data_IF_718947323405
#
_entry.id   IF_718947323405
#
_cell.length_a   1.000
_cell.length_b   1.000
_cell.length_c   1.000
_cell.angle_alpha   90.00
_cell.angle_beta   90.00
_cell.angle_gamma   90.00
#
_symmetry.space_group_name_H-M   'P 1'
#
loop_
_entity.id
_entity.type
_entity.pdbx_description
1 polymer ?
#
# COMPACT_ATOMS: atom_id res chain seq x y z
N UNK A 1 -8.19 22.20 -69.21
CA UNK A 1 -7.35 23.03 -68.17
C UNK A 1 -8.26 21.68 -67.28
N UNK A 2 -7.61 20.77 -66.58
CA UNK A 2 -7.48 20.40 -65.40
C UNK A 2 -6.81 20.20 -64.35
N UNK A 3 -6.65 20.50 -63.41
CA UNK A 3 -6.07 20.92 -62.31
C UNK A 3 -6.04 19.40 -61.07
N UNK A 4 -4.68 18.97 -60.77
CA UNK A 4 -4.98 17.36 -60.60
C UNK A 4 -4.57 18.20 -59.05
N UNK A 5 -5.42 17.94 -58.25
CA UNK A 5 -5.24 17.84 -56.54
C UNK A 5 -4.48 17.06 -55.99
N UNK A 6 -3.46 16.78 -55.46
CA UNK A 6 -2.47 15.95 -54.75
C UNK A 6 -1.95 16.26 -53.60
N UNK A 7 -3.55 15.25 -52.92
CA UNK A 7 -3.39 14.99 -51.77
C UNK A 7 -2.49 14.43 -50.84
N UNK A 8 -1.12 14.72 -50.36
CA UNK A 8 0.12 13.96 -49.93
C UNK A 8 -0.91 13.15 -48.37
N UNK A 9 -0.84 11.93 -48.52
CA UNK A 9 -1.09 11.34 -47.07
C UNK A 9 -0.19 11.11 -46.26
N UNK A 10 -0.08 11.90 -45.35
CA UNK A 10 1.01 11.85 -44.44
C UNK A 10 0.69 10.44 -43.67
N UNK A 11 2.06 9.99 -43.64
CA UNK A 11 1.81 8.39 -43.22
C UNK A 11 2.24 8.82 -41.51
N UNK A 12 1.45 7.93 -41.05
CA UNK A 12 1.09 7.93 -39.26
C UNK A 12 2.54 6.79 -39.18
N UNK A 13 3.22 7.80 -38.58
CA UNK A 13 4.26 7.16 -37.83
C UNK A 13 3.73 6.10 -36.49
N UNK A 14 3.99 5.21 -36.23
CA UNK A 14 3.46 4.41 -35.03
C UNK A 14 4.09 5.06 -34.19
N UNK A 15 3.75 5.40 -32.93
CA UNK A 15 5.31 6.37 -31.57
C UNK A 15 5.73 5.27 -31.18
N UNK A 16 6.84 5.83 -30.43
CA UNK A 16 7.99 4.57 -30.06
C UNK A 16 7.39 3.88 -28.81
N UNK A 17 7.20 2.27 -29.05
CA UNK A 17 6.83 1.27 -27.59
C UNK A 17 7.56 1.43 -26.84
N UNK A 18 7.79 2.34 -25.29
CA UNK A 18 8.76 2.76 -24.99
C UNK A 18 8.68 0.88 -23.68
N UNK A 19 9.37 -0.10 -24.45
CA UNK A 19 10.22 -0.93 -24.03
C UNK A 19 10.46 -0.87 -22.36
N UNK A 20 9.56 -1.06 -21.13
CA UNK A 20 10.43 -0.97 -19.53
C UNK A 20 11.14 -2.39 -19.64
N UNK A 21 12.45 -2.20 -19.49
CA UNK A 21 12.96 -3.66 -18.35
C UNK A 21 12.22 -4.08 -18.51
N UNK A 22 11.84 -5.72 -18.13
CA UNK A 22 11.16 -6.22 -17.22
C UNK A 22 11.84 -6.60 -15.94
N UNK A 23 11.23 -6.22 -14.68
CA UNK A 23 11.89 -6.64 -13.63
C UNK A 23 12.47 -8.30 -13.49
N UNK A 24 13.41 -7.80 -13.16
CA UNK A 24 14.12 -8.84 -12.57
C UNK A 24 13.29 -9.63 -11.34
N UNK A 25 13.32 -10.74 -11.35
CA UNK A 25 11.99 -11.29 -10.71
C UNK A 25 13.27 -11.48 -8.77
N UNK A 26 12.35 -10.24 -8.22
CA UNK A 26 12.83 -9.81 -7.28
C UNK A 26 12.85 -11.14 -6.20
N UNK A 27 13.51 -11.90 -5.29
CA UNK A 27 13.57 -12.99 -4.41
C UNK A 27 12.97 -12.44 -3.00
N UNK A 28 12.51 -11.18 -3.00
CA UNK A 28 11.80 -10.50 -1.71
C UNK A 28 10.21 -9.86 -2.23
N UNK A 29 9.57 -10.07 -1.25
CA UNK A 29 8.40 -9.20 -1.22
C UNK A 29 8.59 -8.22 0.01
N UNK A 30 7.63 -7.35 -0.12
CA UNK A 30 7.46 -6.19 0.95
C UNK A 30 5.87 -6.74 1.78
N UNK A 31 6.55 -7.39 3.23
CA UNK A 31 5.54 -7.39 3.94
C UNK A 31 4.98 -5.79 4.78
N UNK A 32 3.84 -5.64 4.91
CA UNK A 32 3.20 -4.10 5.88
C UNK A 32 2.83 -4.35 6.69
N UNK A 33 2.67 -4.07 8.26
CA UNK A 33 1.98 -3.90 9.21
C UNK A 33 1.31 -2.58 9.41
N UNK A 34 0.08 -2.59 9.87
CA UNK A 34 -0.45 -0.70 10.49
C UNK A 34 -1.46 -1.40 11.41
N UNK A 35 -1.47 -1.22 12.28
CA UNK A 35 -2.31 -0.95 13.47
C UNK A 35 -2.62 0.36 14.25
N UNK A 36 -4.24 0.59 14.11
CA UNK A 36 -5.07 1.22 14.66
C UNK A 36 -5.93 1.03 15.76
N UNK A 37 -6.60 2.33 16.38
CA UNK A 37 -6.69 2.15 17.96
C UNK A 37 -7.90 2.88 17.73
N UNK A 38 -9.55 1.78 17.55
CA UNK A 38 -11.02 2.19 17.75
C UNK A 38 -11.13 3.22 18.70
N UNK A 39 -11.85 4.06 17.98
CA UNK A 39 -12.36 4.80 18.86
C UNK A 39 -13.65 4.87 19.76
N UNK A 40 -14.31 3.53 19.48
CA UNK A 40 -15.51 2.91 19.52
C UNK A 40 -15.19 1.09 19.12
N UNK A 41 -16.03 0.44 20.18
CA UNK A 41 -16.37 -0.99 19.72
C UNK A 41 -16.78 -1.17 18.01
N UNK A 42 -16.62 -2.23 17.47
CA UNK A 42 -17.02 -2.16 15.80
C UNK A 42 -18.21 -2.05 15.44
N UNK A 43 -19.04 -2.75 16.29
CA UNK A 43 -20.29 -2.20 16.29
C UNK A 43 -21.30 -1.14 16.83
N UNK A 44 -20.70 -0.17 17.05
CA UNK A 44 -20.97 1.03 17.50
C UNK A 44 -21.35 1.89 15.87
N UNK A 45 -22.33 2.56 16.60
CA UNK A 45 -22.97 3.67 15.29
C UNK A 45 -21.58 4.81 14.59
N UNK A 46 -20.65 5.06 15.46
CA UNK A 46 -19.90 5.87 15.19
C UNK A 46 -19.25 4.93 14.34
N UNK A 47 -18.94 3.51 14.14
CA UNK A 47 -18.18 2.89 13.35
C UNK A 47 -18.28 2.32 12.18
N UNK A 48 -20.10 2.43 11.47
CA UNK A 48 -20.47 1.83 10.66
C UNK A 48 -19.72 2.39 9.33
N UNK A 49 -19.59 3.84 9.46
CA UNK A 49 -18.86 4.28 8.05
C UNK A 49 -17.85 3.69 7.55
N UNK A 50 -16.69 3.36 8.62
CA UNK A 50 -15.59 2.48 8.25
C UNK A 50 -15.81 0.53 8.35
N UNK A 51 -16.89 -0.01 8.93
CA UNK A 51 -17.19 -1.29 8.80
C UNK A 51 -17.69 -1.46 7.51
N UNK A 52 -18.36 -0.83 6.94
CA UNK A 52 -18.90 -0.32 5.70
C UNK A 52 -17.79 -0.40 4.35
N UNK A 53 -16.38 -0.06 4.41
CA UNK A 53 -15.46 0.23 3.59
C UNK A 53 -14.72 -0.86 3.89
N UNK A 54 -14.85 -1.67 4.61
CA UNK A 54 -13.82 -2.64 4.87
C UNK A 54 -13.62 -3.99 3.70
N UNK A 55 -14.91 -4.49 3.70
CA UNK A 55 -15.01 -5.54 2.29
C UNK A 55 -14.47 -4.63 0.54
N UNK A 56 -15.44 -3.36 0.53
CA UNK A 56 -14.37 -2.84 -0.90
C UNK A 56 -13.11 -2.66 -1.33
N UNK A 57 -12.47 -2.58 0.47
CA UNK A 57 -11.39 -1.62 0.24
C UNK A 57 -10.41 -3.11 0.24
N UNK A 58 -10.61 -4.26 0.77
CA UNK A 58 -10.14 -5.40 0.86
C UNK A 58 -9.72 -5.96 -1.07
N UNK A 59 -11.48 -5.96 -1.34
CA UNK A 59 -11.16 -6.31 -2.74
C UNK A 59 -10.81 -5.61 -3.15
N UNK A 60 -10.17 -4.42 -3.43
CA UNK A 60 -9.63 -3.35 -4.19
C UNK A 60 -8.01 -3.43 -3.85
N UNK A 61 -7.67 -4.05 -2.89
CA UNK A 61 -6.34 -5.17 -2.68
C UNK A 61 -6.32 -6.02 -3.31
N UNK A 62 -7.05 -6.85 -2.99
CA UNK A 62 -6.92 -7.96 -3.62
C UNK A 62 -6.50 -7.93 -5.57
N UNK A 63 -7.54 -7.18 -6.10
CA UNK A 63 -7.50 -6.88 -7.34
C UNK A 63 -6.30 -6.00 -7.58
N UNK A 64 -5.50 -5.31 -6.80
CA UNK A 64 -4.67 -4.48 -7.12
C UNK A 64 -2.98 -4.92 -7.39
N UNK A 65 -2.33 -4.73 -8.69
CA UNK A 65 -1.40 -5.07 -9.14
C UNK A 65 -0.41 -5.32 -8.37
N UNK A 66 0.40 -6.54 -7.78
CA UNK A 66 1.34 -6.44 -6.85
C UNK A 66 1.24 -7.16 -5.92
N UNK A 67 -0.21 -7.07 -5.40
CA UNK A 67 -0.73 -7.53 -4.47
C UNK A 67 -0.53 -9.07 -4.40
N UNK A 68 0.16 -9.75 -2.90
CA UNK A 68 0.09 -10.98 -3.08
C UNK A 68 -0.61 -11.67 -1.71
N UNK A 69 -0.86 -11.18 -0.71
CA UNK A 69 -1.39 -12.21 0.60
C UNK A 69 -1.85 -10.46 1.76
N UNK A 70 -2.76 -11.00 2.18
CA UNK A 70 -3.17 -10.18 3.31
C UNK A 70 -3.94 -11.00 5.09
N UNK A 71 -3.76 -10.39 5.61
CA UNK A 71 -4.31 -11.13 7.13
C UNK A 71 -5.75 -11.52 7.00
N UNK A 72 -6.17 -12.29 6.65
CA UNK A 72 -7.62 -12.67 7.36
C UNK A 72 -8.31 -13.89 8.05
N UNK A 73 -9.41 -13.68 8.89
CA UNK A 73 -10.33 -14.53 9.40
C UNK A 73 -11.21 -15.43 8.78
N UNK A 74 -11.93 -15.89 8.85
CA UNK A 74 -13.10 -17.02 7.81
C UNK A 74 -14.40 -16.17 7.28
N UNK A 75 -14.05 -14.76 8.35
CA UNK A 75 -15.12 -13.90 7.79
C UNK A 75 -14.96 -12.89 6.60
N UNK A 76 -13.30 -13.25 6.22
CA UNK A 76 -13.14 -12.33 5.04
C UNK A 76 -12.26 -10.64 5.49
N UNK A 77 -12.21 -10.91 6.96
CA UNK A 77 -11.23 -9.47 7.27
C UNK A 77 -10.30 -9.60 8.31
N UNK A 78 -9.62 -8.85 8.90
CA UNK A 78 -8.63 -8.88 10.00
C UNK A 78 -9.35 -8.41 11.38
N UNK A 79 -10.38 -7.16 11.42
CA UNK A 79 -10.74 -7.37 12.41
C UNK A 79 -11.37 -8.11 13.69
N UNK A 80 -11.88 -9.15 13.60
CA UNK A 80 -11.29 -9.94 14.77
C UNK A 80 -10.38 -10.72 15.07
N UNK A 81 -9.37 -10.73 14.26
CA UNK A 81 -8.16 -11.23 14.97
C UNK A 81 -7.17 -10.21 15.81
N UNK A 82 -6.93 -10.87 17.05
CA UNK A 82 -6.27 -10.31 18.47
C UNK A 82 -5.05 -10.73 18.26
N UNK A 83 -4.19 -9.64 17.89
CA UNK A 83 -2.82 -9.29 17.73
C UNK A 83 -2.32 -8.60 18.99
N UNK A 84 -2.80 -7.62 19.63
CA UNK A 84 -2.28 -6.82 20.37
C UNK A 84 -2.96 -6.78 22.08
N UNK A 85 -2.78 -6.31 23.35
CA UNK A 85 -3.55 -6.72 24.49
C UNK A 85 -4.28 -5.87 24.75
N UNK A 86 -4.73 -5.07 23.65
CA UNK A 86 -5.89 -3.78 23.45
C UNK A 86 -7.06 -4.13 22.41
N UNK A 87 -8.49 -5.03 23.18
CA UNK A 87 -9.07 -5.40 21.49
C UNK A 87 -9.46 -4.46 20.96
N UNK A 88 -9.40 -2.79 21.43
CA UNK A 88 -9.78 -1.60 20.38
C UNK A 88 -8.77 -1.82 19.66
N UNK A 89 -7.26 -2.42 19.26
CA UNK A 89 -6.07 -2.62 18.33
C UNK A 89 -6.52 -3.48 17.08
N UNK A 90 -6.84 -2.63 16.52
CA UNK A 90 -7.26 -3.56 14.53
C UNK A 90 -5.75 -3.73 13.95
N UNK A 91 -5.55 -4.47 13.21
CA UNK A 91 -4.72 -5.33 12.66
C UNK A 91 -4.73 -5.17 11.16
N UNK A 92 -3.92 -4.73 10.30
CA UNK A 92 -3.98 -5.03 8.93
C UNK A 92 -2.78 -5.09 8.64
N UNK A 93 -2.24 -6.86 7.78
CA UNK A 93 -1.22 -7.65 7.48
C UNK A 93 -0.99 -7.67 6.09
N UNK A 94 -0.35 -6.99 5.68
CA UNK A 94 -0.37 -7.52 3.65
C UNK A 94 1.38 -7.51 3.37
N UNK A 95 1.03 -8.43 2.17
CA UNK A 95 2.36 -8.81 1.31
C UNK A 95 2.17 -8.34 -0.04
N UNK A 96 2.90 -7.06 -0.69
CA UNK A 96 3.06 -7.17 -1.96
C UNK A 96 4.40 -7.06 -2.69
N UNK A 97 4.60 -7.53 -3.86
CA UNK A 97 5.58 -7.51 -4.90
C UNK A 97 7.05 -6.56 -4.65
N UNK A 98 6.18 -5.19 -4.48
CA UNK A 98 6.92 -4.18 -4.41
C UNK A 98 6.43 -3.30 -3.72
N UNK A 99 7.70 -2.00 -3.08
CA UNK A 99 7.37 -1.13 -2.01
C UNK A 99 6.17 -0.12 -3.29
N UNK A 100 6.47 -0.64 -4.37
CA UNK A 100 5.64 0.35 -5.35
C UNK A 100 4.42 0.19 -5.91
N UNK A 101 4.27 -1.07 -5.65
CA UNK A 101 2.84 -1.72 -5.54
C UNK A 101 2.26 -1.04 -4.13
N UNK A 102 2.29 -1.18 -3.06
CA UNK A 102 2.39 -0.79 -2.10
C UNK A 102 1.50 0.53 -2.09
N UNK A 103 2.52 1.17 -2.01
CA UNK A 103 2.43 2.94 -2.46
C UNK A 103 1.76 3.26 -3.31
N UNK A 104 1.10 2.75 -4.50
CA UNK A 104 0.16 3.04 -5.08
C UNK A 104 -1.05 2.25 -4.89
N UNK A 105 -1.19 1.74 -4.25
CA UNK A 105 -2.54 1.06 -3.32
C UNK A 105 -3.07 2.15 -2.59
N UNK A 106 -2.39 2.65 -1.51
CA UNK A 106 -1.63 3.44 -0.19
C UNK A 106 -2.71 4.73 -1.15
N UNK A 107 -1.92 5.39 -1.58
CA UNK A 107 -1.84 7.06 -2.33
C UNK A 107 -2.71 7.14 -3.29
N UNK A 108 -3.32 6.10 -4.47
CA UNK A 108 -3.31 6.14 -5.60
C UNK A 108 -4.71 5.57 -6.47
N UNK A 109 -5.23 4.92 -4.72
CA UNK A 109 -5.99 3.93 -5.16
C UNK A 109 -7.07 4.44 -4.06
N UNK A 110 -8.57 4.32 -4.22
CA UNK A 110 -9.84 4.56 -3.42
C UNK A 110 -9.42 4.75 -1.66
N UNK A 111 -8.21 3.68 -1.72
CA UNK A 111 -7.77 3.98 -0.01
C UNK A 111 -7.50 5.16 0.50
N UNK A 112 -7.11 5.99 -0.21
CA UNK A 112 -6.86 7.56 0.24
C UNK A 112 -8.22 7.93 0.67
N UNK A 113 -9.47 7.32 0.76
CA UNK A 113 -10.51 7.86 1.21
C UNK A 113 -10.62 7.83 2.62
N UNK A 114 -10.23 6.22 2.76
CA UNK A 114 -10.06 5.58 4.50
C UNK A 114 -9.23 6.29 4.90
N UNK A 115 -7.90 6.84 4.20
CA UNK A 115 -6.52 7.86 5.29
C UNK A 115 -7.67 9.45 5.52
N UNK A 116 -8.45 9.61 4.69
CA UNK A 116 -8.66 10.98 4.52
C UNK A 116 -9.97 11.06 6.21
N UNK A 117 -10.44 10.24 6.44
CA UNK A 117 -11.29 9.92 6.99
C UNK A 117 -10.75 8.96 8.26
N UNK A 118 -10.14 8.65 8.85
CA UNK A 118 -9.54 8.20 9.63
C UNK A 118 -9.06 8.47 10.93
N UNK A 119 -9.61 9.98 11.08
CA UNK A 119 -9.90 10.79 12.49
C UNK A 119 -11.11 10.06 12.66
N UNK A 120 -12.12 9.71 11.92
CA UNK A 120 -13.21 10.07 12.54
C UNK A 120 -13.84 8.55 13.18
N UNK A 121 -12.60 7.93 13.24
CA UNK A 121 -13.02 6.06 13.22
C UNK A 121 -11.67 5.76 14.38
N UNK A 122 -10.43 6.19 14.31
CA UNK A 122 -9.41 5.77 15.13
C UNK A 122 -8.53 7.41 15.85
N UNK A 123 -8.20 6.62 17.27
CA UNK A 123 -7.34 7.41 18.15
C UNK A 123 -6.43 8.01 17.78
N UNK A 124 -5.38 9.13 18.39
CA UNK A 124 -3.94 9.06 17.14
C UNK A 124 -2.91 8.89 18.56
N UNK A 125 -2.85 7.45 17.89
CA UNK A 125 -1.28 7.47 18.66
C UNK A 125 -0.07 7.60 18.52
N UNK A 126 0.17 7.56 19.84
CA UNK A 126 1.65 8.50 19.63
C UNK A 126 2.85 7.87 19.49
N UNK A 127 2.44 6.02 19.12
CA UNK A 127 3.85 5.50 18.82
C UNK A 127 3.78 5.27 17.34
N UNK A 128 4.95 4.26 16.99
CA UNK A 128 4.78 3.94 15.39
C UNK A 128 3.90 2.72 15.08
N UNK A 129 2.69 3.32 14.00
CA UNK A 129 2.25 2.57 13.74
C UNK A 129 2.24 1.69 12.66
N UNK A 130 3.13 1.69 11.88
CA UNK A 130 3.26 0.85 10.58
C UNK A 130 4.79 0.65 10.51
N UNK A 131 4.84 -0.58 9.97
CA UNK A 131 6.01 -0.70 9.81
C UNK A 131 6.39 -1.56 8.75
N UNK A 132 7.01 -1.59 7.37
CA UNK A 132 7.84 -2.79 6.40
C UNK A 132 8.73 -3.05 6.95
N UNK A 133 9.10 -4.86 6.15
CA UNK A 133 10.15 -4.84 5.69
C UNK A 133 9.96 -5.95 4.70
N UNK A 134 11.48 -6.70 4.40
CA UNK A 134 11.70 -7.25 3.62
C UNK A 134 11.25 -8.78 3.89
N UNK A 135 10.66 -9.86 3.13
CA UNK A 135 10.73 -11.21 3.12
C UNK A 135 10.85 -11.77 2.00
N UNK A 136 11.26 -13.25 2.50
CA UNK A 136 11.73 -13.75 0.81
C UNK A 136 10.21 -14.59 -0.25
N UNK A 137 10.56 -14.49 -1.17
CA UNK A 137 9.12 -14.95 -2.21
C UNK A 137 8.62 -15.96 -1.44
N UNK A 138 7.04 -16.02 -1.22
CA UNK A 138 6.59 -16.82 -0.81
C UNK A 138 6.48 -17.21 0.44
N UNK A 139 7.25 -16.64 1.47
CA UNK A 139 7.41 -16.24 2.70
C UNK A 139 5.56 -15.35 3.39
N UNK A 140 4.89 -16.36 4.31
CA UNK A 140 3.56 -15.38 4.87
C UNK A 140 3.96 -15.07 6.11
N UNK A 141 4.05 -14.06 6.54
CA UNK A 141 4.41 -13.26 7.61
C UNK A 141 3.37 -13.53 9.03
N UNK A 142 4.07 -13.95 10.35
CA UNK A 142 2.79 -14.17 10.74
C UNK A 142 2.87 -12.63 11.57
N UNK A 143 1.74 -13.15 13.03
CA UNK A 143 1.23 -11.82 13.45
C UNK A 143 2.58 -11.12 14.43
N UNK A 144 3.14 -12.34 15.25
CA UNK A 144 4.31 -12.57 16.05
C UNK A 144 4.72 -11.61 15.34
N UNK A 145 5.40 -11.60 14.01
CA UNK A 145 6.92 -11.04 13.15
C UNK A 145 6.59 -9.94 13.07
N UNK A 146 4.71 -9.32 12.65
CA UNK A 146 4.50 -7.82 13.16
C UNK A 146 4.70 -6.82 13.94
N UNK A 147 4.42 -7.42 15.07
CA UNK A 147 4.55 -7.20 16.53
C UNK A 147 5.72 -6.67 16.62
N UNK A 148 7.13 -8.09 16.24
CA UNK A 148 8.12 -7.62 16.61
C UNK A 148 8.62 -6.40 15.64
N UNK A 149 8.72 -6.26 14.31
CA UNK A 149 8.80 -4.94 13.52
C UNK A 149 8.30 -3.95 14.08
N UNK A 150 6.95 -3.52 14.55
CA UNK A 150 6.72 -2.30 15.38
C UNK A 150 7.76 -2.35 16.43
N UNK A 151 7.59 -2.90 17.18
CA UNK A 151 8.78 -2.60 18.31
C UNK A 151 9.86 -2.27 18.04
N UNK A 152 10.66 -3.32 17.14
CA UNK A 152 11.80 -2.43 16.57
C UNK A 152 11.78 -1.16 16.15
N UNK A 153 10.77 -0.66 15.30
CA UNK A 153 10.64 0.92 15.31
C UNK A 153 10.68 1.71 16.29
N UNK A 154 9.55 1.68 17.42
CA UNK A 154 9.63 1.96 18.24
C UNK A 154 10.58 2.24 19.85
N UNK A 155 11.76 1.10 19.45
CA UNK A 155 12.66 1.16 19.98
C UNK A 155 13.98 1.83 19.57
N UNK A 156 13.87 1.44 18.24
CA UNK A 156 15.44 1.56 17.67
C UNK A 156 15.27 3.30 16.30
N UNK A 157 14.39 3.03 16.19
CA UNK A 157 13.43 3.84 15.17
C UNK A 157 13.95 2.89 13.47
N UNK A 158 13.81 3.63 12.50
CA UNK A 158 13.63 2.89 10.99
C UNK A 158 15.21 2.49 10.87
N UNK A 159 14.98 1.38 10.47
CA UNK A 159 16.12 0.63 9.69
C UNK A 159 16.25 -0.56 8.52
N UNK A 160 16.84 -0.80 8.75
CA UNK A 160 16.52 -2.08 7.12
C UNK A 160 15.86 -4.02 7.67
N UNK A 161 16.28 -3.84 8.59
CA UNK A 161 14.81 -4.84 9.58
C UNK A 161 13.42 -4.16 9.84
N UNK A 162 13.52 -3.20 9.83
CA UNK A 162 11.31 -2.37 9.92
C UNK A 162 11.94 -1.03 9.37
N UNK A 163 11.21 -0.58 8.43
CA UNK A 163 10.78 0.66 8.30
C UNK A 163 9.84 1.37 7.54
N UNK A 164 9.44 2.39 7.13
CA UNK A 164 8.22 3.04 6.51
C UNK A 164 8.36 3.50 5.39
N UNK A 165 7.34 4.00 4.59
CA UNK A 165 6.81 4.65 3.26
C UNK A 165 7.63 5.42 2.90
N UNK A 166 7.92 6.29 4.39
CA UNK A 166 8.54 7.57 4.42
C UNK A 166 9.96 7.54 3.92
N UNK A 167 10.66 6.37 4.76
CA UNK A 167 12.02 5.99 4.79
C UNK A 167 11.86 4.51 4.69
N UNK A 168 11.95 4.21 2.93
CA UNK A 168 12.26 3.13 2.99
C UNK A 168 13.72 2.46 2.42
N UNK A 169 13.58 1.31 2.93
CA UNK A 169 15.37 0.74 2.84
C UNK A 169 15.24 0.06 1.35
N UNK A 170 16.07 -0.73 0.48
CA UNK A 170 16.22 -1.13 -0.40
C UNK A 170 16.02 -3.23 0.16
N UNK A 171 15.90 -3.59 -0.82
CA UNK A 171 15.62 -5.05 -0.60
C UNK A 171 17.34 -5.88 -0.51
N UNK A 172 17.47 -6.73 0.73
CA UNK A 172 18.36 -7.40 0.99
C UNK A 172 19.09 -7.75 -0.39
N UNK A 173 20.66 -7.16 -0.54
CA UNK A 173 21.50 -7.35 -1.79
C UNK A 173 21.45 -6.49 -2.89
N UNK A 174 19.89 -5.42 -3.36
CA UNK A 174 19.98 -4.73 -4.04
C UNK A 174 20.68 -3.38 -3.48
N UNK A 175 21.18 -3.09 -5.31
CA UNK A 175 21.38 -1.51 -5.19
C UNK A 175 20.47 -0.63 -5.94
N UNK A 176 19.35 -1.52 -6.21
CA UNK A 176 18.87 -0.29 -6.86
C UNK A 176 17.97 0.69 -5.58
N UNK A 177 17.84 1.76 -5.82
CA UNK A 177 17.79 2.86 -5.08
C UNK A 177 15.88 2.76 -4.86
N UNK A 178 15.51 2.99 -3.73
CA UNK A 178 13.99 2.56 -3.41
C UNK A 178 13.46 4.10 -3.54
N UNK A 179 12.04 3.73 -4.37
CA UNK A 179 11.54 5.27 -4.21
C UNK A 179 11.09 6.28 -3.13
N UNK A 180 11.46 7.66 -3.32
CA UNK A 180 10.31 8.63 -2.73
C UNK A 180 9.19 8.58 -2.51
N UNK A 181 8.94 9.27 -1.42
CA UNK A 181 7.54 9.36 -1.25
C UNK A 181 6.72 10.26 -2.41
N UNK A 182 7.27 11.11 -2.60
CA UNK A 182 7.11 12.12 -3.96
C UNK A 182 6.64 11.99 -5.01
N UNK A 183 7.28 10.52 -5.00
CA UNK A 183 6.62 9.61 -6.81
C UNK A 183 5.45 8.94 -5.93
N UNK A 184 4.42 9.18 -5.23
CA UNK A 184 3.28 8.39 -4.78
C UNK A 184 2.02 9.86 -4.37
N UNK A 185 2.43 11.05 -4.85
CA UNK A 185 1.51 11.68 -4.88
C UNK A 185 1.00 11.97 -6.70
N UNK A 186 -0.67 11.86 -6.24
CA UNK A 186 -0.94 12.28 -7.55
C UNK A 186 -0.67 13.62 -8.02
N UNK A 187 -0.18 14.16 -9.19
CA UNK A 187 0.30 14.91 -9.84
C UNK A 187 -1.71 16.13 -9.76
N UNK A 188 -1.26 17.26 -8.99
CA UNK A 188 -1.94 18.06 -8.57
C UNK A 188 -2.93 18.43 -9.47
N UNK A 189 -4.18 18.12 -10.01
CA UNK A 189 -4.19 18.84 -11.66
C UNK A 189 -4.61 19.77 -11.23
N UNK A 190 -3.91 21.05 -11.80
CA UNK A 190 -3.85 22.00 -11.84
C UNK A 190 -5.33 22.81 -12.10
N UNK A 191 -5.71 23.21 -11.70
CA UNK A 191 -7.45 23.67 -11.41
C UNK A 191 -7.22 24.66 -12.26
N UNK A 192 -8.24 24.26 -13.79
CA UNK A 192 -8.46 25.07 -14.79
C UNK A 192 -8.90 27.02 -13.94
N UNK A 193 -8.33 27.70 -14.57
CA UNK A 193 -8.75 28.88 -14.26
C UNK A 193 -10.20 29.25 -15.12
#
# INVERSE_FOLDING_TARGET
MASSDGARRRANRPAPTVRYPRPVASSWHIAQVNIALLRAPLDAPELEGFVSMLAPINALADSSPGFVWRLQSEAGDATGIRAFDDDRIIVNLSVWETIEALGLFVFASRHIEVLRRRRDWFEKMADAHLALWWIPVGTIPTVEEAEHREAVIRERGVSSDAFTLREPFPAPGSNVPVPSQDRWRYPTTSRPV
#
